data_IF_513879245671
#
_entry.id   IF_513879245671
#
_cell.length_a   1.000
_cell.length_b   1.000
_cell.length_c   1.000
_cell.angle_alpha   90.00
_cell.angle_beta   90.00
_cell.angle_gamma   90.00
#
_symmetry.space_group_name_H-M   'P 1'
#
loop_
_entity.id
_entity.type
_entity.pdbx_description
1 polymer ?
#
# COMPACT_ATOMS: atom_id res chain seq x y z
N UNK A 1 47.84 61.86 39.96
CA UNK A 1 49.43 61.45 40.41
C UNK A 1 49.00 60.26 39.24
N UNK A 2 49.22 60.53 38.06
CA UNK A 2 50.61 60.29 36.69
C UNK A 2 50.90 58.62 36.79
N UNK A 3 50.69 58.55 35.54
CA UNK A 3 51.79 58.13 34.40
C UNK A 3 52.28 56.98 34.49
N UNK A 4 52.34 56.40 33.65
CA UNK A 4 52.75 56.08 32.47
C UNK A 4 52.16 55.10 31.53
N UNK A 5 51.96 54.77 29.94
CA UNK A 5 51.38 53.93 29.28
C UNK A 5 52.63 52.88 28.75
N UNK A 6 52.27 51.20 28.64
CA UNK A 6 53.52 50.42 27.60
C UNK A 6 52.79 50.29 26.54
N UNK A 7 52.97 51.36 24.97
CA UNK A 7 53.74 50.47 24.06
C UNK A 7 53.23 49.26 23.51
N UNK A 8 52.19 49.43 22.36
CA UNK A 8 51.85 48.13 21.64
C UNK A 8 53.40 47.91 20.56
N UNK A 9 53.21 46.90 19.96
CA UNK A 9 54.44 46.76 18.84
C UNK A 9 52.96 46.23 17.34
N UNK A 10 53.88 47.21 16.35
CA UNK A 10 53.81 46.84 15.19
C UNK A 10 53.10 45.98 14.33
N UNK A 11 51.71 46.77 13.36
CA UNK A 11 52.16 46.38 11.72
C UNK A 11 51.85 44.75 11.42
N UNK A 12 51.04 44.88 10.67
CA UNK A 12 51.31 43.63 9.43
C UNK A 12 49.65 44.76 8.58
N UNK A 13 49.82 44.82 7.13
CA UNK A 13 49.21 45.43 6.43
C UNK A 13 48.28 43.96 5.88
N UNK A 14 47.18 44.17 6.41
CA UNK A 14 46.01 43.40 5.93
C UNK A 14 45.35 43.65 4.42
N UNK A 15 46.10 42.59 3.53
CA UNK A 15 45.69 42.48 2.31
C UNK A 15 44.49 42.19 2.25
N UNK A 16 43.30 43.13 1.34
CA UNK A 16 42.15 42.39 1.33
C UNK A 16 42.65 41.42 0.34
N UNK A 17 41.56 39.96 0.69
CA UNK A 17 40.97 39.19 -0.32
C UNK A 17 40.05 39.66 -1.41
N UNK A 18 40.13 39.66 -2.94
CA UNK A 18 39.33 39.97 -3.86
C UNK A 18 38.81 38.39 -3.22
N UNK A 19 37.35 37.85 -3.19
CA UNK A 19 36.70 36.51 -3.00
C UNK A 19 35.52 36.51 -4.42
N UNK A 20 35.85 36.22 -5.26
CA UNK A 20 35.00 35.59 -6.10
C UNK A 20 33.78 35.14 -6.15
N UNK A 21 32.20 36.21 -6.63
CA UNK A 21 31.39 35.37 -6.59
C UNK A 21 31.31 34.58 -7.20
N UNK A 22 31.28 33.24 -6.33
CA UNK A 22 30.66 31.95 -7.33
C UNK A 22 29.27 31.77 -7.73
N UNK A 23 29.49 31.55 -8.95
CA UNK A 23 27.50 32.10 -9.42
C UNK A 23 27.05 30.27 -9.67
N UNK A 24 26.87 30.00 -8.27
CA UNK A 24 25.97 28.36 -8.26
C UNK A 24 25.06 28.43 -9.36
N UNK A 25 24.91 28.05 -10.76
CA UNK A 25 23.81 27.37 -11.10
C UNK A 25 23.27 25.92 -10.35
N UNK A 26 22.35 26.04 -9.66
CA UNK A 26 21.45 25.02 -9.26
C UNK A 26 20.68 24.19 -10.53
N UNK A 27 21.61 23.45 -11.21
CA UNK A 27 20.69 22.59 -11.91
C UNK A 27 19.59 21.90 -11.54
N UNK A 28 18.61 22.24 -12.22
CA UNK A 28 17.27 21.64 -11.92
C UNK A 28 17.51 20.01 -12.33
N UNK A 29 18.11 19.20 -11.70
CA UNK A 29 18.09 17.66 -12.24
C UNK A 29 16.47 17.51 -11.75
N UNK A 30 15.20 17.81 -12.39
CA UNK A 30 14.21 17.00 -12.17
C UNK A 30 14.24 15.16 -12.52
N UNK A 31 14.42 15.10 -11.13
CA UNK A 31 14.35 13.25 -11.12
C UNK A 31 12.66 13.08 -12.38
N UNK A 32 13.42 12.60 -12.70
CA UNK A 32 12.08 11.58 -13.68
C UNK A 32 11.64 10.53 -12.95
N UNK A 33 10.86 10.41 -12.68
CA UNK A 33 10.02 9.48 -11.43
C UNK A 33 9.58 8.71 -12.39
N UNK A 34 10.35 7.17 -12.63
CA UNK A 34 10.32 6.51 -13.91
C UNK A 34 8.74 5.33 -12.94
N UNK A 35 7.50 6.36 -13.33
CA UNK A 35 6.13 6.05 -13.26
C UNK A 35 5.90 4.39 -13.70
N UNK A 36 6.06 3.86 -12.40
CA UNK A 36 5.76 2.10 -12.84
C UNK A 36 4.70 1.79 -13.76
N UNK A 37 4.90 0.88 -14.61
CA UNK A 37 3.35 0.81 -15.54
C UNK A 37 1.84 0.34 -14.42
N UNK A 38 0.77 0.11 -14.77
CA UNK A 38 -0.11 0.31 -13.84
C UNK A 38 -0.27 -1.45 -14.15
N UNK A 39 -1.06 -1.88 -13.25
CA UNK A 39 -1.00 -3.41 -12.46
C UNK A 39 -2.04 -3.68 -13.87
N UNK A 40 -1.55 -5.17 -14.16
CA UNK A 40 -2.69 -5.40 -14.92
C UNK A 40 -4.61 -5.28 -14.42
N UNK A 41 -5.20 -5.54 -15.60
CA UNK A 41 -6.68 -4.99 -15.37
C UNK A 41 -6.67 -6.73 -14.37
N UNK A 42 -7.72 -6.44 -13.73
CA UNK A 42 -7.73 -7.28 -12.59
C UNK A 42 -8.97 -8.44 -13.69
N UNK A 43 -9.35 -9.32 -12.93
CA UNK A 43 -9.99 -10.67 -13.90
C UNK A 43 -11.70 -9.91 -13.78
N UNK A 44 -11.84 -9.18 -12.45
CA UNK A 44 -13.05 -8.18 -12.87
C UNK A 44 -13.31 -7.37 -14.02
N UNK A 45 -11.98 -6.92 -14.00
CA UNK A 45 -12.25 -5.70 -15.06
C UNK A 45 -11.98 -5.95 -16.73
N UNK A 46 -11.83 -7.12 -16.45
CA UNK A 46 -11.72 -8.10 -18.26
C UNK A 46 -12.99 -8.68 -18.45
N UNK A 47 -14.16 -7.78 -19.50
CA UNK A 47 -14.85 -8.99 -19.70
C UNK A 47 -15.06 -9.79 -20.29
N UNK A 48 -15.55 -10.95 -20.11
CA UNK A 48 -15.39 -12.44 -20.32
C UNK A 48 -16.12 -12.77 -21.87
N UNK A 49 -15.61 -13.66 -22.79
CA UNK A 49 -16.32 -14.22 -24.05
C UNK A 49 -17.21 -15.13 -23.48
N UNK A 50 -17.44 -15.53 -22.27
CA UNK A 50 -18.23 -16.17 -22.19
C UNK A 50 -20.17 -14.95 -22.18
N UNK A 51 -21.01 -16.08 -22.29
CA UNK A 51 -22.65 -15.48 -23.03
C UNK A 51 -23.62 -16.31 -22.01
N UNK A 52 -24.22 -15.86 -21.72
CA UNK A 52 -25.97 -16.28 -21.04
C UNK A 52 -26.44 -16.12 -22.29
N UNK A 53 -27.91 -17.55 -22.35
CA UNK A 53 -28.66 -17.86 -23.47
C UNK A 53 -29.39 -17.23 -24.30
N UNK A 54 -29.59 -15.33 -23.39
CA UNK A 54 -30.22 -14.37 -23.76
C UNK A 54 -28.76 -13.30 -24.86
N UNK A 55 -28.23 -13.51 -24.53
CA UNK A 55 -26.42 -13.28 -25.88
C UNK A 55 -26.15 -12.13 -24.30
N UNK A 56 -26.12 -12.00 -23.67
CA UNK A 56 -25.86 -10.97 -22.58
C UNK A 56 -24.18 -11.53 -21.79
N UNK A 57 -23.45 -10.69 -21.59
CA UNK A 57 -21.86 -11.38 -21.33
C UNK A 57 -21.90 -11.74 -19.78
N UNK A 58 -21.63 -12.38 -20.03
CA UNK A 58 -21.31 -13.06 -18.11
C UNK A 58 -20.25 -12.37 -17.46
N UNK A 59 -19.83 -11.33 -16.42
CA UNK A 59 -19.29 -10.72 -15.86
C UNK A 59 -19.30 -11.13 -14.24
N UNK A 60 -17.96 -11.29 -13.79
CA UNK A 60 -17.74 -11.41 -11.80
C UNK A 60 -17.12 -9.97 -11.49
N UNK A 61 -17.23 -9.90 -10.07
CA UNK A 61 -16.30 -9.03 -9.31
C UNK A 61 -15.86 -10.14 -8.41
N UNK A 62 -14.59 -9.39 -8.32
CA UNK A 62 -13.54 -9.89 -7.43
C UNK A 62 -14.06 -9.45 -5.86
N UNK A 63 -14.21 -10.56 -5.04
CA UNK A 63 -14.12 -10.35 -3.65
C UNK A 63 -13.03 -11.07 -2.52
N UNK A 64 -12.18 -10.39 -1.99
CA UNK A 64 -10.90 -11.20 -1.46
C UNK A 64 -11.32 -10.86 -0.05
N UNK A 65 -11.81 -12.86 0.77
CA UNK A 65 -12.08 -13.28 2.38
C UNK A 65 -10.86 -13.29 3.08
N UNK A 66 -9.76 -13.63 2.55
CA UNK A 66 -8.56 -14.30 2.84
C UNK A 66 -6.76 -13.81 2.62
N UNK A 67 -7.03 -12.37 1.90
CA UNK A 67 -5.58 -11.74 1.79
C UNK A 67 -4.85 -11.05 3.38
N UNK A 68 -3.99 -10.89 3.58
CA UNK A 68 -4.21 -10.07 4.59
C UNK A 68 -3.99 -9.14 4.84
N UNK A 69 -4.30 -7.87 4.19
CA UNK A 69 -4.89 -6.59 3.94
C UNK A 69 -6.01 -6.74 4.39
N UNK A 70 -6.84 -7.78 3.68
CA UNK A 70 -8.36 -7.98 4.14
C UNK A 70 -8.80 -8.32 5.64
N UNK A 71 -7.21 -8.54 6.35
CA UNK A 71 -7.57 -9.78 7.77
C UNK A 71 -6.72 -9.33 9.07
N UNK A 72 -6.67 -7.62 8.31
CA UNK A 72 -5.90 -6.79 9.62
C UNK A 72 -4.86 -7.15 9.73
N UNK A 73 -4.17 -7.63 8.94
CA UNK A 73 -2.64 -7.93 8.63
C UNK A 73 -1.95 -9.45 9.31
N UNK A 74 -2.93 -10.39 9.27
CA UNK A 74 -3.13 -11.41 9.56
C UNK A 74 -2.57 -12.38 8.61
N UNK A 75 -1.40 -13.17 8.52
CA UNK A 75 -1.39 -14.00 7.20
C UNK A 75 -2.03 -15.65 7.57
N UNK A 76 -3.26 -15.28 6.97
CA UNK A 76 -4.32 -16.56 6.52
C UNK A 76 -3.54 -17.37 5.32
N UNK A 77 -3.29 -18.80 5.74
CA UNK A 77 -2.13 -19.35 4.82
C UNK A 77 -2.18 -20.45 4.27
N UNK A 78 -2.32 -21.45 3.74
CA UNK A 78 -2.69 -22.99 3.35
C UNK A 78 -3.83 -23.63 3.14
N UNK A 79 -4.39 -22.59 1.96
CA UNK A 79 -6.03 -22.78 2.04
C UNK A 79 -5.93 -24.48 1.17
N UNK A 80 -6.52 -24.89 2.02
CA UNK A 80 -7.14 -26.52 1.98
C UNK A 80 -8.31 -27.39 1.34
N UNK A 81 -9.18 -26.13 1.99
CA UNK A 81 -10.55 -26.71 2.00
C UNK A 81 -11.53 -25.48 1.83
N UNK A 82 -12.70 -25.46 1.04
CA UNK A 82 -13.66 -24.50 1.47
C UNK A 82 -15.19 -25.36 1.40
N UNK A 83 -16.15 -24.57 1.82
CA UNK A 83 -17.70 -24.89 2.15
C UNK A 83 -18.13 -24.06 1.85
N UNK A 84 -19.61 -23.99 1.78
CA UNK A 84 -20.84 -22.61 1.34
C UNK A 84 -21.95 -23.34 2.41
N UNK A 85 -22.48 -22.66 2.89
CA UNK A 85 -23.87 -23.01 3.56
C UNK A 85 -24.35 -21.22 4.23
N UNK A 86 -25.59 -21.43 4.12
CA UNK A 86 -26.46 -20.35 5.27
C UNK A 86 -25.93 -20.55 6.82
N UNK A 87 -24.99 -20.07 7.47
CA UNK A 87 -24.13 -21.12 9.18
C UNK A 87 -25.15 -19.69 10.01
N UNK A 88 -25.49 -19.02 9.75
CA UNK A 88 -26.45 -18.08 10.51
C UNK A 88 -28.08 -17.74 10.27
N UNK A 89 -28.57 -18.09 9.20
CA UNK A 89 -29.90 -18.28 9.08
C UNK A 89 -30.62 -17.18 8.40
N UNK A 90 -29.72 -16.05 8.22
CA UNK A 90 -29.89 -14.59 7.42
C UNK A 90 -30.87 -14.77 6.47
N UNK A 91 -30.55 -16.19 5.22
CA UNK A 91 -30.77 -16.67 3.58
C UNK A 91 -30.02 -15.86 3.01
N UNK A 92 -28.48 -15.89 3.47
CA UNK A 92 -27.53 -15.59 2.31
C UNK A 92 -26.58 -16.68 2.61
N UNK A 93 -25.93 -16.90 1.37
CA UNK A 93 -24.65 -18.49 1.90
C UNK A 93 -23.37 -17.86 2.62
N UNK A 94 -22.66 -18.32 3.04
CA UNK A 94 -21.52 -17.99 3.77
C UNK A 94 -20.55 -18.98 3.40
N UNK A 95 -19.19 -18.39 3.47
CA UNK A 95 -18.09 -19.30 2.92
C UNK A 95 -17.25 -19.48 3.89
N UNK A 96 -16.67 -21.20 4.31
CA UNK A 96 -15.82 -20.92 4.96
C UNK A 96 -14.32 -21.94 4.30
N UNK A 97 -13.68 -21.22 5.08
CA UNK A 97 -12.37 -21.59 4.38
C UNK A 97 -11.68 -22.52 5.55
N UNK A 98 -10.37 -23.66 5.11
CA UNK A 98 -9.89 -24.26 6.22
C UNK A 98 -7.90 -24.01 5.88
N UNK A 99 -7.43 -23.67 6.53
CA UNK A 99 -6.06 -23.23 6.01
C UNK A 99 -5.24 -24.15 6.89
N UNK A 100 -4.79 -24.81 6.40
CA UNK A 100 -3.48 -26.12 7.48
C UNK A 100 -2.13 -25.24 7.65
N UNK A 101 -1.64 -24.23 6.79
CA UNK A 101 -0.36 -23.85 7.30
C UNK A 101 -0.25 -22.80 8.78
N UNK A 102 -1.55 -22.16 7.92
CA UNK A 102 -1.82 -21.16 9.37
C UNK A 102 -2.47 -21.28 10.66
N UNK A 103 -3.13 -22.75 11.10
CA UNK A 103 -4.18 -23.17 11.57
C UNK A 103 -5.39 -22.20 11.70
N UNK A 104 -5.90 -21.42 10.97
CA UNK A 104 -7.27 -20.83 10.83
C UNK A 104 -8.29 -21.81 10.44
N UNK A 105 -9.22 -21.22 10.85
CA UNK A 105 -10.55 -21.53 9.85
C UNK A 105 -11.19 -19.26 9.64
N UNK A 106 -11.47 -19.22 8.18
CA UNK A 106 -12.52 -17.98 8.31
C UNK A 106 -13.57 -18.59 8.05
N UNK A 107 -14.53 -17.46 8.09
CA UNK A 107 -16.01 -17.91 8.10
C UNK A 107 -16.40 -15.94 7.42
N UNK A 108 -16.34 -16.16 6.12
CA UNK A 108 -17.12 -15.25 5.57
C UNK A 108 -18.41 -15.28 5.58
N UNK A 109 -19.54 -14.49 6.50
CA UNK A 109 -20.58 -14.16 6.41
C UNK A 109 -21.21 -13.56 5.19
N UNK A 110 -21.82 -13.91 4.50
CA UNK A 110 -22.56 -13.68 3.37
C UNK A 110 -23.92 -12.06 3.48
N UNK A 111 -24.36 -11.20 3.02
CA UNK A 111 -25.07 -10.48 3.28
C UNK A 111 -26.13 -10.03 2.28
N UNK A 112 -27.13 -9.23 2.16
CA UNK A 112 -27.91 -8.79 1.28
C UNK A 112 -27.40 -8.11 0.45
N UNK A 113 -26.04 -7.45 0.70
CA UNK A 113 -25.32 -6.28 -0.21
C UNK A 113 -23.70 -7.18 -0.63
N UNK A 114 -23.88 -7.34 -1.81
CA UNK A 114 -22.59 -8.45 -2.63
C UNK A 114 -21.70 -8.41 -2.34
N UNK A 115 -21.16 -6.67 -2.16
CA UNK A 115 -19.96 -6.36 -1.78
C UNK A 115 -19.65 -5.89 -0.27
N UNK A 116 -20.57 -6.64 0.44
CA UNK A 116 -20.59 -6.33 2.11
C UNK A 116 -20.21 -7.86 2.25
N UNK A 117 -19.10 -8.46 3.03
CA UNK A 117 -19.10 -9.82 3.68
C UNK A 117 -18.39 -9.30 5.27
N UNK A 118 -19.03 -10.03 6.16
CA UNK A 118 -18.51 -10.01 7.83
C UNK A 118 -17.65 -10.92 7.45
N UNK A 119 -16.65 -10.60 8.09
CA UNK A 119 -15.75 -11.90 8.40
C UNK A 119 -15.24 -11.64 9.51
N UNK A 120 -14.66 -13.33 9.70
CA UNK A 120 -14.30 -13.87 11.18
C UNK A 120 -13.10 -14.93 11.25
N UNK A 121 -12.42 -14.62 11.79
CA UNK A 121 -11.10 -15.55 12.03
C UNK A 121 -11.10 -16.86 13.09
N UNK A 122 -11.02 -17.79 13.00
CA UNK A 122 -11.30 -19.07 13.96
C UNK A 122 -9.98 -19.41 14.42
N UNK A 123 -9.18 -19.66 15.14
CA UNK A 123 -7.85 -20.07 15.89
C UNK A 123 -8.18 -20.42 17.29
#
# INVERSE_FOLDING_TARGET
MTDEPRQAPAGAPRTLPLLAAALAVAGCAGVVQEMAPPPPPTVADTPSEARAPDGSYISWVEHLIDAEDVNGGVPIRGGDGIVMADLDADGFEDIVTAQEDSNHLRVAFGTGDPDRWVLRTIA
#
